data_IF_785277580957
#
_entry.id   IF_785277580957
#
_cell.length_a   1.000
_cell.length_b   1.000
_cell.length_c   1.000
_cell.angle_alpha   90.00
_cell.angle_beta   90.00
_cell.angle_gamma   90.00
#
_symmetry.space_group_name_H-M   'P 1'
#
loop_
_entity.id
_entity.type
_entity.pdbx_description
1 polymer ?
#
# COMPACT_ATOMS: atom_id res chain seq x y z
N UNK A 1 -1.93 -13.13 12.07
CA UNK A 1 -1.89 -14.10 10.53
C UNK A 1 -0.55 -14.06 9.76
N UNK A 2 0.20 -12.66 9.38
CA UNK A 2 1.10 -12.24 8.63
C UNK A 2 2.31 -12.87 8.92
N UNK A 3 2.89 -13.58 10.11
CA UNK A 3 3.84 -13.99 10.43
C UNK A 3 3.67 -15.84 10.08
N UNK A 4 2.28 -16.50 10.09
CA UNK A 4 2.44 -17.39 9.39
C UNK A 4 2.59 -18.26 8.22
N UNK A 5 3.06 -17.60 7.80
CA UNK A 5 3.76 -17.88 5.96
C UNK A 5 5.09 -17.28 5.97
N UNK A 6 5.93 -16.91 7.09
CA UNK A 6 7.40 -16.41 6.81
C UNK A 6 8.50 -17.71 6.95
N UNK A 7 7.72 -18.91 6.88
CA UNK A 7 8.67 -19.82 6.82
C UNK A 7 8.50 -20.53 5.49
N UNK A 8 7.67 -20.16 4.67
CA UNK A 8 7.91 -20.30 3.16
C UNK A 8 8.45 -19.15 2.24
N UNK A 9 9.58 -19.64 2.72
CA UNK A 9 10.82 -18.60 1.70
C UNK A 9 10.64 -17.91 0.52
N UNK A 10 9.76 -18.25 -0.46
CA UNK A 10 9.43 -17.64 -1.82
C UNK A 10 8.33 -16.31 -1.97
N UNK A 11 7.98 -15.91 -0.68
CA UNK A 11 6.80 -15.28 -0.44
C UNK A 11 7.35 -13.99 0.22
N UNK A 12 7.60 -12.67 -0.15
CA UNK A 12 8.22 -11.21 0.54
C UNK A 12 7.34 -10.86 0.76
N UNK A 13 6.63 -10.36 1.66
CA UNK A 13 6.07 -9.02 1.66
C UNK A 13 6.69 -7.60 1.50
N UNK A 14 5.73 -6.80 0.85
CA UNK A 14 6.24 -5.43 0.32
C UNK A 14 5.45 -4.65 0.95
N UNK A 15 5.88 -3.59 1.41
CA UNK A 15 4.99 -2.49 1.75
C UNK A 15 4.80 -1.28 0.66
N UNK A 16 3.70 -1.30 0.74
CA UNK A 16 2.74 -0.75 -0.34
C UNK A 16 3.61 1.13 -0.56
N UNK A 17 4.24 1.25 -1.76
CA UNK A 17 4.79 2.71 -2.15
C UNK A 17 3.67 3.84 -1.78
N UNK A 18 2.47 3.56 -1.96
CA UNK A 18 1.48 4.92 -1.73
C UNK A 18 1.68 5.22 -0.34
N UNK A 19 0.91 3.85 0.25
CA UNK A 19 0.82 4.02 1.90
C UNK A 19 2.45 4.15 2.84
N UNK A 20 3.46 4.07 2.33
CA UNK A 20 4.71 4.83 2.13
C UNK A 20 4.50 5.75 2.55
N UNK A 21 4.49 6.47 1.27
CA UNK A 21 4.26 7.72 0.92
C UNK A 21 3.54 8.41 1.58
N UNK A 22 2.22 8.17 2.37
CA UNK A 22 1.06 8.79 2.69
C UNK A 22 1.57 8.88 4.37
N UNK A 23 2.38 8.08 4.84
CA UNK A 23 2.63 7.83 6.19
C UNK A 23 3.58 9.02 6.49
N UNK A 24 4.69 8.98 5.78
CA UNK A 24 5.46 9.92 5.35
C UNK A 24 5.18 11.55 5.59
N UNK A 25 3.90 11.82 4.58
CA UNK A 25 3.09 13.18 4.65
C UNK A 25 2.50 13.40 5.81
N UNK A 26 1.86 12.46 6.36
CA UNK A 26 1.28 12.26 8.17
C UNK A 26 2.03 13.01 8.88
N UNK A 27 3.25 12.16 8.60
CA UNK A 27 3.69 12.00 10.22
C UNK A 27 4.64 13.23 10.45
N UNK A 28 5.39 13.93 8.99
CA UNK A 28 6.02 14.96 8.79
C UNK A 28 5.32 16.25 9.26
N UNK A 29 3.67 15.96 8.76
CA UNK A 29 2.96 17.37 8.61
C UNK A 29 2.70 17.57 10.64
N UNK A 30 2.93 16.32 11.27
CA UNK A 30 2.97 16.68 13.16
C UNK A 30 4.35 16.89 13.50
N UNK A 31 5.63 16.06 12.63
CA UNK A 31 6.47 16.77 13.42
C UNK A 31 6.87 17.75 12.88
N UNK A 32 7.02 18.71 11.82
CA UNK A 32 7.68 19.62 11.58
C UNK A 32 6.94 21.09 11.41
N UNK A 33 7.40 21.87 11.28
CA UNK A 33 6.93 23.30 11.68
C UNK A 33 7.18 23.59 9.66
N UNK A 34 5.64 23.98 9.95
CA UNK A 34 5.75 24.87 8.28
C UNK A 34 5.40 24.01 7.06
N UNK A 35 4.72 24.36 6.03
CA UNK A 35 4.52 23.38 4.66
C UNK A 35 5.97 23.59 4.09
N UNK A 36 6.89 24.48 4.15
CA UNK A 36 7.71 24.44 3.07
C UNK A 36 9.14 23.48 3.73
N UNK A 37 9.38 23.42 5.25
CA UNK A 37 10.55 22.42 5.26
C UNK A 37 9.84 21.22 5.27
N UNK A 38 8.73 21.00 5.67
CA UNK A 38 8.02 19.58 5.44
C UNK A 38 8.10 18.66 3.71
N UNK A 39 7.75 19.61 3.14
CA UNK A 39 7.61 19.40 1.69
C UNK A 39 8.98 19.18 1.04
N UNK A 40 9.95 20.26 1.23
CA UNK A 40 11.70 20.04 0.91
C UNK A 40 12.00 18.60 2.04
N UNK A 41 12.33 18.28 3.22
CA UNK A 41 11.90 17.14 4.08
C UNK A 41 11.54 15.61 2.42
N UNK A 42 10.26 15.95 2.68
CA UNK A 42 9.64 14.59 1.30
C UNK A 42 10.46 14.63 0.03
N UNK A 43 10.62 15.71 -0.16
CA UNK A 43 11.21 15.83 -1.73
C UNK A 43 12.69 14.88 -1.26
N UNK A 44 13.50 14.92 -0.64
CA UNK A 44 14.69 14.12 -0.36
C UNK A 44 14.18 13.23 0.29
N UNK A 45 13.56 12.72 0.81
CA UNK A 45 13.15 11.55 1.67
C UNK A 45 12.63 10.22 0.35
N UNK A 46 11.89 11.18 -0.02
CA UNK A 46 11.07 10.22 -1.13
C UNK A 46 12.03 9.14 -2.22
N UNK A 47 12.89 9.92 -2.76
CA UNK A 47 14.02 9.36 -3.37
C UNK A 47 15.04 8.19 -2.69
N UNK A 48 15.35 8.39 -1.66
CA UNK A 48 15.64 7.62 -1.18
C UNK A 48 15.20 6.00 -0.42
N UNK A 49 14.00 6.03 -0.17
CA UNK A 49 12.64 5.71 0.07
C UNK A 49 12.65 4.87 -1.48
N UNK A 50 12.39 5.22 -2.10
CA UNK A 50 12.13 4.78 -3.40
C UNK A 50 13.43 3.61 -3.89
N UNK A 51 14.40 3.70 -3.64
CA UNK A 51 15.47 2.90 -3.86
C UNK A 51 15.93 1.63 -2.82
N UNK A 52 15.27 2.02 -1.96
CA UNK A 52 14.89 1.08 -0.45
C UNK A 52 16.31 1.57 0.13
N UNK A 53 16.91 2.94 0.25
CA UNK A 53 18.04 3.31 1.06
C UNK A 53 17.47 3.88 2.60
N UNK A 54 16.72 2.77 2.86
CA UNK A 54 16.42 2.98 4.44
C UNK A 54 17.45 3.72 5.28
N UNK A 55 18.28 3.57 6.10
CA UNK A 55 19.42 3.93 6.25
C UNK A 55 19.55 5.44 6.30
N UNK A 56 19.96 5.77 5.09
CA UNK A 56 19.96 7.25 4.26
C UNK A 56 18.98 8.04 4.81
N UNK A 57 17.73 7.73 4.73
CA UNK A 57 15.96 8.13 4.89
C UNK A 57 16.34 8.11 6.57
N UNK A 58 16.27 7.75 7.50
CA UNK A 58 16.66 7.48 8.65
C UNK A 58 17.81 8.36 9.11
N UNK A 59 18.81 8.37 9.10
CA UNK A 59 19.56 9.80 8.48
C UNK A 59 19.54 10.98 8.68
N UNK A 60 18.81 11.32 7.55
CA UNK A 60 18.37 12.16 6.72
C UNK A 60 17.33 13.00 8.27
N UNK A 61 16.23 12.12 8.71
CA UNK A 61 15.05 12.27 9.48
C UNK A 61 15.77 12.85 10.83
N UNK A 62 17.13 12.04 11.06
CA UNK A 62 17.69 12.54 12.63
C UNK A 62 18.55 13.72 12.22
N UNK A 63 19.00 14.17 11.58
CA UNK A 63 19.84 15.26 10.92
C UNK A 63 19.00 16.75 10.78
N UNK A 64 17.53 16.22 10.93
CA UNK A 64 16.77 17.84 10.80
C UNK A 64 16.95 18.66 12.13
N UNK A 65 17.45 19.85 11.91
CA UNK A 65 17.75 20.77 13.09
C UNK A 65 16.34 21.08 13.71
N UNK A 66 16.38 21.01 15.06
CA UNK A 66 15.10 20.98 16.34
C UNK A 66 14.68 22.20 16.53
N UNK A 67 14.80 23.33 15.75
CA UNK A 67 13.99 24.73 15.34
C UNK A 67 13.15 24.27 14.55
N UNK A 68 12.89 23.45 13.38
CA UNK A 68 12.42 22.47 12.48
C UNK A 68 11.41 21.66 13.12
N UNK A 69 11.52 21.08 14.68
CA UNK A 69 10.90 20.19 14.97
C UNK A 69 9.90 20.96 16.11
N UNK A 70 8.47 20.25 16.02
CA UNK A 70 7.56 20.89 16.87
C UNK A 70 7.12 19.75 17.50
N UNK A 71 7.41 18.84 17.05
CA UNK A 71 7.19 17.15 18.08
C UNK A 71 8.00 15.94 17.48
N UNK A 72 9.07 15.96 18.27
CA UNK A 72 9.91 15.21 17.88
C UNK A 72 9.43 13.52 18.03
N UNK A 73 8.24 13.30 18.84
CA UNK A 73 7.75 12.02 19.38
C UNK A 73 7.45 11.60 17.69
N UNK A 74 6.63 12.33 17.15
CA UNK A 74 5.81 12.13 15.92
C UNK A 74 7.00 12.12 14.84
N UNK A 75 8.39 12.57 15.07
CA UNK A 75 9.67 12.50 13.62
C UNK A 75 10.10 10.88 14.12
N UNK A 76 10.12 10.56 15.79
CA UNK A 76 10.87 9.22 15.93
C UNK A 76 9.74 7.77 15.93
N UNK A 77 8.55 8.45 15.86
CA UNK A 77 7.76 7.43 14.72
C UNK A 77 7.72 6.84 13.48
N UNK A 78 8.47 8.11 13.78
CA UNK A 78 8.13 8.02 11.48
C UNK A 78 9.64 7.25 11.58
N UNK A 79 10.58 7.45 11.93
CA UNK A 79 11.81 6.48 12.39
C UNK A 79 11.63 4.89 12.69
N UNK A 80 11.18 4.94 13.41
CA UNK A 80 10.87 3.51 14.29
C UNK A 80 9.48 3.08 13.25
N UNK A 81 9.02 3.61 12.55
CA UNK A 81 8.38 2.92 11.35
C UNK A 81 9.08 2.72 10.21
N UNK A 82 10.07 3.04 9.60
CA UNK A 82 10.81 2.53 8.61
C UNK A 82 11.80 1.51 8.83
N UNK A 83 12.42 1.58 10.53
CA UNK A 83 13.25 0.32 11.05
C UNK A 83 12.18 -0.94 10.92
N UNK A 84 11.03 -0.52 11.67
CA UNK A 84 10.24 -1.95 11.96
C UNK A 84 9.99 -2.59 10.21
N UNK A 85 9.67 -1.81 9.05
CA UNK A 85 9.90 -2.32 8.04
C UNK A 85 10.76 -2.20 7.07
N UNK A 86 12.09 -2.43 7.48
CA UNK A 86 12.83 -2.32 6.99
C UNK A 86 13.02 -3.30 5.68
N UNK A 87 12.78 -4.35 6.42
CA UNK A 87 12.81 -5.49 5.20
C UNK A 87 11.78 -5.24 4.39
N UNK A 88 10.57 -4.74 4.24
CA UNK A 88 8.86 -4.69 3.80
C UNK A 88 9.40 -3.27 2.69
N UNK A 89 10.45 -2.53 2.54
CA UNK A 89 10.82 -1.15 1.86
C UNK A 89 12.30 -2.09 0.92
N UNK A 90 11.85 -2.51 -0.30
CA UNK A 90 12.73 -2.64 -1.43
C UNK A 90 13.07 -1.51 -1.93
N UNK A 91 13.99 -1.71 -2.93
CA UNK A 91 14.30 -1.07 -4.42
C UNK A 91 12.77 -1.08 -5.13
N UNK A 92 12.32 -0.28 -5.07
CA UNK A 92 11.08 0.31 -5.77
C UNK A 92 11.23 0.25 -7.30
N UNK A 93 12.57 0.87 -7.76
CA UNK A 93 13.01 1.40 -8.75
C UNK A 93 13.22 0.17 -9.25
N UNK A 94 14.00 -0.77 -9.42
CA UNK A 94 14.22 -2.01 -9.67
C UNK A 94 13.06 -2.77 -10.18
N UNK A 95 11.93 -2.68 -9.06
CA UNK A 95 10.79 -3.36 -9.61
C UNK A 95 10.07 -3.05 -10.64
N UNK A 96 9.82 -1.94 -10.41
CA UNK A 96 8.80 -0.86 -11.89
C UNK A 96 9.87 -1.36 -12.94
N UNK A 97 11.27 -1.36 -12.76
CA UNK A 97 11.51 -1.32 -14.25
C UNK A 97 10.99 -3.29 -14.30
N UNK A 98 11.09 -3.86 -13.72
CA UNK A 98 10.92 -5.26 -13.73
C UNK A 98 9.38 -5.59 -13.92
N UNK A 99 8.57 -4.96 -14.13
CA UNK A 99 7.27 -4.50 -14.63
C UNK A 99 6.75 -5.46 -13.21
N UNK A 100 6.82 -5.38 -12.14
CA UNK A 100 6.29 -6.15 -10.49
C UNK A 100 5.69 -4.70 -10.54
N UNK A 101 4.61 -5.28 -9.16
CA UNK A 101 4.08 -4.41 -8.56
C UNK A 101 4.27 -3.78 -7.61
N UNK A 102 4.12 -2.34 -6.93
CA UNK A 102 4.49 -1.42 -6.21
C UNK A 102 3.44 -0.97 -5.13
N UNK A 103 2.06 -1.39 -5.84
CA UNK A 103 1.16 -0.25 -5.40
C UNK A 103 -0.30 -1.92 -5.50
N UNK A 104 -1.06 -1.98 -4.45
CA UNK A 104 -1.99 -2.07 -3.50
C UNK A 104 -3.75 -1.71 -4.77
N UNK A 105 -2.91 -0.81 -5.42
CA UNK A 105 -3.82 0.25 -6.27
C UNK A 105 -4.92 -0.78 -7.33
N UNK A 106 -4.36 -1.84 -7.88
CA UNK A 106 -5.10 -2.47 -8.85
C UNK A 106 -6.04 -3.65 -7.48
N UNK A 107 -6.12 -4.17 -6.48
CA UNK A 107 -6.49 -4.51 -5.42
C UNK A 107 -7.54 -3.88 -5.27
N UNK A 108 -7.46 -2.42 -4.66
CA UNK A 108 -8.21 -1.92 -4.41
C UNK A 108 -9.51 -1.17 -5.29
N UNK A 109 -9.01 -0.92 -6.48
CA UNK A 109 -9.50 -0.60 -7.68
C UNK A 109 -10.91 -2.19 -8.04
N UNK A 110 -10.39 -3.20 -7.98
CA UNK A 110 -11.03 -4.37 -8.40
C UNK A 110 -11.98 -4.34 -6.90
N UNK A 111 -12.23 -4.16 -5.58
CA UNK A 111 -12.63 -3.83 -4.47
C UNK A 111 -14.04 -2.83 -4.97
N UNK A 112 -13.17 -1.60 -5.27
CA UNK A 112 -14.41 -0.70 -5.63
C UNK A 112 -15.40 -0.68 -7.04
N UNK A 113 -14.46 -1.65 -7.73
CA UNK A 113 -15.20 -2.22 -9.12
C UNK A 113 -16.62 -3.17 -8.68
N UNK A 114 -16.86 -4.24 -7.20
CA UNK A 114 -16.86 -5.26 -7.64
C UNK A 114 -17.83 -5.09 -5.71
N UNK A 115 -17.45 -4.52 -5.32
CA UNK A 115 -18.09 -4.39 -3.65
C UNK A 115 -18.72 -2.75 -3.73
N UNK A 116 -17.47 -2.16 -3.93
CA UNK A 116 -18.13 -0.44 -3.12
C UNK A 116 -19.17 0.45 -3.82
N UNK A 117 -18.90 0.06 -5.21
CA UNK A 117 -19.64 1.19 -6.12
C UNK A 117 -21.37 1.21 -5.74
N UNK A 118 -21.41 -0.41 -5.62
CA UNK A 118 -23.07 -1.17 -4.51
C UNK A 118 -22.91 -0.73 -3.03
N UNK A 119 -22.04 -0.78 -2.14
CA UNK A 119 -22.24 -1.07 -1.01
C UNK A 119 -22.06 0.14 -0.06
N UNK A 120 -21.04 1.27 -0.19
CA UNK A 120 -20.37 2.35 0.04
C UNK A 120 -21.22 3.44 0.18
N UNK A 121 -21.86 3.44 -0.55
CA UNK A 121 -22.57 4.79 -1.49
C UNK A 121 -24.24 4.90 -1.43
N UNK A 122 -24.97 3.66 -0.80
CA UNK A 122 -26.39 3.90 -0.88
C UNK A 122 -27.25 3.19 0.32
N UNK A 123 -26.45 3.34 1.67
CA UNK A 123 -27.39 3.40 2.73
C UNK A 123 -27.85 2.17 2.91
N UNK A 124 -27.33 0.52 2.32
CA UNK A 124 -27.85 -0.85 2.40
C UNK A 124 -27.05 -1.21 3.30
N UNK A 125 -28.22 -1.77 3.98
CA UNK A 125 -27.72 -3.67 5.26
C UNK A 125 -27.56 -4.27 4.38
N UNK A 126 -26.25 -5.08 4.20
CA UNK A 126 -26.20 -6.52 3.91
C UNK A 126 -25.99 -7.52 4.39
N UNK A 127 -26.48 -8.21 4.31
CA UNK A 127 -25.85 -9.76 5.31
C UNK A 127 -24.70 -10.18 4.48
N UNK A 128 -23.99 -10.75 5.20
CA UNK A 128 -22.43 -11.40 4.63
C UNK A 128 -22.95 -12.31 3.70
N UNK A 129 -23.44 -13.73 4.06
CA UNK A 129 -23.64 -13.88 2.37
C UNK A 129 -24.38 -13.56 1.55
N UNK A 130 -25.01 -12.17 1.62
CA UNK A 130 -25.59 -11.79 0.01
C UNK A 130 -24.50 -11.16 -0.59
N UNK A 131 -23.37 -10.33 0.46
CA UNK A 131 -22.08 -9.28 -0.11
C UNK A 131 -21.89 -10.25 -0.94
N UNK A 132 -21.17 -11.17 -0.30
CA UNK A 132 -20.30 -12.13 -1.18
C UNK A 132 -20.42 -13.20 -2.42
N UNK A 133 -21.85 -13.08 -2.12
CA UNK A 133 -22.76 -13.75 -3.13
C UNK A 133 -22.62 -12.31 -4.68
N UNK A 134 -23.03 -11.56 -4.60
CA UNK A 134 -23.21 -10.81 -4.89
C UNK A 134 -21.71 -10.13 -5.93
N UNK A 135 -20.44 -9.96 -4.85
CA UNK A 135 -19.39 -9.66 -5.27
C UNK A 135 -18.93 -10.78 -6.35
N UNK A 136 -19.27 -11.73 -6.15
CA UNK A 136 -18.86 -13.20 -7.11
C UNK A 136 -19.14 -12.91 -8.05
N UNK A 137 -20.70 -12.93 -8.56
CA UNK A 137 -21.12 -12.84 -9.60
C UNK A 137 -20.75 -11.90 -10.37
N UNK A 138 -20.47 -10.21 -9.46
CA UNK A 138 -20.08 -9.01 -10.36
C UNK A 138 -18.46 -9.20 -10.80
N UNK A 139 -17.66 -10.14 -10.08
CA UNK A 139 -16.17 -10.46 -9.94
C UNK A 139 -16.24 -11.53 -11.63
N UNK A 140 -17.41 -12.58 -11.47
CA UNK A 140 -17.22 -13.39 -12.64
C UNK A 140 -17.87 -12.87 -14.42
N UNK A 141 -18.31 -11.66 -13.75
CA UNK A 141 -19.25 -10.87 -15.30
C UNK A 141 -18.04 -9.99 -15.67
N UNK A 142 -17.17 -8.91 -14.80
CA UNK A 142 -16.39 -8.31 -14.93
C UNK A 142 -14.54 -9.09 -15.85
N UNK A 143 -14.73 -9.97 -15.32
CA UNK A 143 -13.65 -11.15 -16.17
C UNK A 143 -14.02 -11.99 -17.73
N UNK A 144 -15.62 -11.30 -17.45
CA UNK A 144 -16.19 -11.86 -18.78
C UNK A 144 -16.30 -13.79 -18.87
N UNK A 145 -16.06 -14.44 -17.46
CA UNK A 145 -16.12 -15.87 -17.32
C UNK A 145 -17.65 -16.00 -17.40
N UNK A 146 -18.38 -15.64 -17.41
CA UNK A 146 -19.70 -15.84 -16.68
C UNK A 146 -20.56 -16.84 -17.50
N UNK A 147 -20.21 -16.90 -19.01
CA UNK A 147 -20.45 -18.08 -20.12
C UNK A 147 -19.66 -19.45 -20.09
N UNK A 148 -18.50 -19.14 -19.76
CA UNK A 148 -17.76 -20.37 -18.78
C UNK A 148 -17.98 -21.22 -17.95
N UNK A 149 -18.44 -20.30 -16.73
CA UNK A 149 -18.97 -21.03 -15.38
C UNK A 149 -20.10 -21.41 -15.00
N UNK A 150 -21.13 -20.76 -16.12
CA UNK A 150 -22.91 -21.13 -16.23
C UNK A 150 -22.70 -22.89 -17.18
N UNK A 151 -21.86 -22.72 -18.18
CA UNK A 151 -21.66 -23.99 -19.19
C UNK A 151 -20.80 -25.22 -17.90
N UNK A 152 -19.71 -25.25 -17.64
CA UNK A 152 -19.01 -25.95 -17.78
C UNK A 152 -18.32 -25.91 -16.21
N UNK A 153 -18.72 -25.02 -15.33
CA UNK A 153 -18.37 -24.96 -14.10
C UNK A 153 -16.97 -24.88 -13.44
N UNK A 154 -16.14 -24.18 -14.68
CA UNK A 154 -14.41 -23.86 -14.34
C UNK A 154 -14.65 -22.19 -14.43
N UNK A 155 -13.36 -21.72 -14.49
CA UNK A 155 -13.33 -20.54 -14.57
C UNK A 155 -11.55 -20.67 -15.22
N UNK A 156 -10.96 -20.01 -15.88
CA UNK A 156 -9.97 -19.40 -16.36
C UNK A 156 -9.20 -18.93 -15.31
N UNK A 157 -8.09 -19.39 -14.88
CA UNK A 157 -6.91 -19.04 -13.79
C UNK A 157 -5.72 -18.33 -14.60
N UNK A 158 -5.65 -17.03 -14.72
CA UNK A 158 -4.79 -15.86 -15.86
C UNK A 158 -4.43 -15.44 -14.31
N UNK A 159 -2.67 -15.26 -14.55
CA UNK A 159 -2.01 -14.41 -13.75
C UNK A 159 -2.35 -12.99 -14.69
N UNK A 160 -2.79 -11.83 -13.55
CA UNK A 160 -2.93 -10.54 -13.84
C UNK A 160 -1.69 -10.04 -14.54
N UNK A 161 -1.42 -10.14 -15.88
CA UNK A 161 -0.28 -9.36 -16.19
C UNK A 161 0.05 -7.79 -16.20
#
# INVERSE_FOLDING_TARGET
MLRAFAWFRPLQIILDWYHLVQKCKQQLSLALQGRQVRNATLERLSPLLWHGCVTQAVALLRDIPSEQVKDQQALEQLVNYFERHRCEIPCYAVRKQLGLCNSSQAGEKANDLVVSARQKHNGMSWREQGSASLASLAALVKNQEHSRWFGSRTLRFELAA
#
